data_IF_842417702157
#
_entry.id   IF_842417702157
#
_cell.length_a   1.000
_cell.length_b   1.000
_cell.length_c   1.000
_cell.angle_alpha   90.00
_cell.angle_beta   90.00
_cell.angle_gamma   90.00
#
_symmetry.space_group_name_H-M   'P 1'
#
loop_
_entity.id
_entity.type
_entity.pdbx_description
1 polymer ?
#
# COMPACT_ATOMS: atom_id res chain seq x y z
N UNK A 1 -6.84 6.33 -16.03
CA UNK A 1 -8.13 6.62 -15.10
C UNK A 1 -9.21 6.41 -15.70
N UNK A 2 -9.80 5.47 -16.86
CA UNK A 2 -10.19 5.04 -17.64
C UNK A 2 -11.48 4.13 -17.21
N UNK A 3 -10.87 2.94 -16.54
CA UNK A 3 -11.73 1.91 -16.58
C UNK A 3 -12.31 1.62 -15.45
N UNK A 4 -12.13 2.88 -14.09
CA UNK A 4 -12.59 2.83 -13.03
C UNK A 4 -14.66 2.45 -12.20
N UNK A 5 -14.94 2.76 -13.83
CA UNK A 5 -16.44 2.32 -13.88
C UNK A 5 -16.84 0.78 -14.21
N UNK A 6 -15.93 0.34 -14.92
CA UNK A 6 -16.22 -0.86 -15.19
C UNK A 6 -15.58 -1.78 -14.02
N UNK A 7 -14.45 -1.51 -13.44
CA UNK A 7 -14.20 -2.08 -12.29
C UNK A 7 -14.98 -2.40 -10.86
N UNK A 8 -15.56 -1.00 -10.75
CA UNK A 8 -16.99 -0.82 -10.00
C UNK A 8 -18.05 -2.08 -10.12
N UNK A 9 -18.31 -1.78 -11.68
CA UNK A 9 -19.79 -2.81 -11.84
C UNK A 9 -19.35 -4.54 -11.55
N UNK A 10 -17.66 -4.44 -11.75
CA UNK A 10 -17.16 -6.26 -11.65
C UNK A 10 -17.03 -6.89 -10.40
N UNK A 11 -16.91 -5.95 -9.55
CA UNK A 11 -16.53 -6.00 -8.05
C UNK A 11 -17.46 -5.83 -7.23
N UNK A 12 -18.18 -4.74 -7.61
CA UNK A 12 -18.86 -4.24 -6.65
C UNK A 12 -18.15 -3.16 -5.64
N UNK A 13 -16.81 -2.93 -5.89
CA UNK A 13 -16.28 -2.33 -5.25
C UNK A 13 -16.41 -0.32 -4.94
N UNK A 14 -16.54 0.19 -4.08
CA UNK A 14 -16.67 1.41 -3.94
C UNK A 14 -15.49 1.83 -4.52
N UNK A 15 -15.42 3.32 -5.12
CA UNK A 15 -14.07 3.56 -5.73
C UNK A 15 -13.87 5.26 -5.25
N UNK A 16 -13.01 5.62 -4.87
CA UNK A 16 -12.88 7.36 -4.00
C UNK A 16 -11.88 7.41 -4.82
N UNK A 17 -11.55 8.90 -5.23
CA UNK A 17 -10.51 9.69 -5.87
C UNK A 17 -10.64 10.84 -4.60
N UNK A 18 -8.99 11.40 -4.56
CA UNK A 18 -9.16 12.54 -4.08
C UNK A 18 -8.67 13.84 -4.85
N UNK A 19 -9.11 14.74 -3.90
CA UNK A 19 -9.36 16.31 -4.84
C UNK A 19 -7.93 16.34 -5.54
N UNK A 20 -8.21 17.14 -6.68
CA UNK A 20 -6.82 17.69 -7.22
C UNK A 20 -5.33 18.09 -6.12
N UNK A 21 -4.24 18.29 -6.53
CA UNK A 21 -3.58 18.95 -5.10
C UNK A 21 -3.60 18.62 -3.87
N UNK A 22 -4.06 17.64 -3.36
CA UNK A 22 -4.45 17.20 -2.22
C UNK A 22 -4.24 16.06 -1.65
N UNK A 23 -2.69 15.76 -1.48
CA UNK A 23 -1.83 14.45 -1.31
C UNK A 23 -2.04 14.27 0.23
N UNK A 24 -2.63 15.11 0.76
CA UNK A 24 -3.02 14.44 2.31
C UNK A 24 -4.30 13.76 2.55
N UNK A 25 -5.13 13.71 1.58
CA UNK A 25 -6.26 12.66 1.94
C UNK A 25 -5.66 11.18 1.48
N UNK A 26 -4.50 11.00 1.29
CA UNK A 26 -4.17 10.17 0.69
C UNK A 26 -2.45 10.07 1.82
N UNK A 27 -2.41 10.13 2.78
CA UNK A 27 -1.61 10.30 3.71
C UNK A 27 -0.39 9.32 3.88
N UNK A 28 -1.36 7.97 4.37
CA UNK A 28 -0.46 6.60 4.28
C UNK A 28 -0.40 5.80 3.52
N UNK A 29 -0.95 6.71 1.85
CA UNK A 29 0.04 5.92 0.79
C UNK A 29 0.72 6.83 0.60
N UNK A 30 1.32 7.73 0.62
CA UNK A 30 2.50 8.92 0.52
C UNK A 30 3.37 8.48 1.31
N UNK A 31 3.63 7.96 2.88
CA UNK A 31 4.50 7.70 4.05
C UNK A 31 4.58 6.12 3.29
N UNK A 32 3.77 5.49 2.78
CA UNK A 32 4.08 3.89 2.62
C UNK A 32 5.37 3.88 1.12
N UNK A 33 4.91 4.75 0.16
CA UNK A 33 5.65 5.07 -1.22
C UNK A 33 7.34 5.70 -0.49
N UNK A 34 6.90 6.80 0.58
CA UNK A 34 8.38 6.84 0.97
C UNK A 34 9.36 5.45 1.58
N UNK A 35 8.71 4.98 1.74
CA UNK A 35 9.20 3.37 2.99
C UNK A 35 10.04 2.74 1.27
N UNK A 36 9.20 2.60 0.25
CA UNK A 36 9.51 1.52 -0.60
C UNK A 36 10.58 2.36 -1.19
N UNK A 37 10.95 4.14 -1.36
CA UNK A 37 11.61 4.84 -2.03
C UNK A 37 12.88 4.34 -1.55
N UNK A 38 13.14 3.19 -0.29
CA UNK A 38 14.53 3.39 0.58
C UNK A 38 15.30 2.05 -0.16
N UNK A 39 14.23 0.96 -0.73
CA UNK A 39 14.47 -0.11 -1.47
C UNK A 39 14.83 0.30 -3.46
N UNK A 40 13.89 0.99 -3.59
CA UNK A 40 13.27 1.38 -4.82
C UNK A 40 13.62 3.28 -4.90
N UNK A 41 14.58 3.29 -5.09
CA UNK A 41 14.97 5.02 -5.31
C UNK A 41 14.10 5.51 -6.72
N UNK A 42 14.14 6.97 -6.73
CA UNK A 42 13.08 7.47 -7.85
C UNK A 42 13.97 7.20 -9.27
N UNK A 43 12.77 6.68 -10.31
CA UNK A 43 13.63 5.93 -11.25
C UNK A 43 14.21 4.84 -11.39
N UNK A 44 13.84 4.28 -10.38
CA UNK A 44 14.18 2.87 -10.28
C UNK A 44 13.73 2.37 -11.58
N UNK A 45 14.28 1.13 -12.47
CA UNK A 45 13.65 0.67 -13.22
C UNK A 45 13.12 -1.26 -12.80
N UNK A 46 12.28 -0.94 -12.42
CA UNK A 46 10.88 -2.11 -11.81
C UNK A 46 11.33 -3.81 -12.73
N UNK A 47 11.95 -3.50 -14.06
CA UNK A 47 11.72 -4.71 -14.50
C UNK A 47 13.19 -5.67 -14.12
N UNK A 48 14.23 -4.90 -13.67
CA UNK A 48 15.13 -5.77 -13.31
C UNK A 48 14.70 -6.44 -11.66
N UNK A 49 13.61 -6.31 -11.55
CA UNK A 49 13.53 -7.20 -9.95
C UNK A 49 12.85 -8.32 -10.44
N UNK A 50 13.14 -9.69 -9.88
CA UNK A 50 12.06 -10.59 -9.72
C UNK A 50 10.74 -10.43 -9.05
N UNK A 51 9.62 -11.45 -9.18
CA UNK A 51 8.92 -10.85 -8.07
C UNK A 51 9.22 -11.72 -6.89
N UNK A 52 9.84 -12.29 -6.69
CA UNK A 52 10.39 -12.79 -5.09
C UNK A 52 11.41 -11.53 -4.47
N UNK A 53 12.29 -11.06 -5.47
CA UNK A 53 12.91 -9.31 -4.72
C UNK A 53 11.82 -8.66 -4.28
N UNK A 54 10.31 -8.18 -4.86
CA UNK A 54 9.61 -7.54 -4.99
C UNK A 54 8.84 -7.90 -3.34
N UNK A 55 8.26 -9.15 -3.61
CA UNK A 55 7.68 -9.70 -2.26
C UNK A 55 8.62 -9.78 -1.20
N UNK A 56 10.13 -9.93 -0.66
CA UNK A 56 10.64 -10.06 0.34
C UNK A 56 11.27 -8.43 0.54
N UNK A 57 10.67 -7.48 -0.02
CA UNK A 57 10.32 -5.87 0.46
C UNK A 57 9.40 -5.98 0.53
N UNK A 58 8.20 -6.49 0.14
CA UNK A 58 6.90 -6.29 0.54
C UNK A 58 6.35 -6.87 2.50
N UNK A 59 6.99 -7.75 2.21
CA UNK A 59 6.86 -8.70 3.24
C UNK A 59 7.91 -8.08 4.50
N UNK A 60 9.19 -7.41 4.23
CA UNK A 60 10.23 -6.54 5.00
C UNK A 60 9.04 -5.66 5.81
N UNK A 61 8.34 -4.73 4.79
CA UNK A 61 7.37 -3.65 5.24
C UNK A 61 5.97 -3.85 6.22
N UNK A 62 5.46 -5.08 5.71
CA UNK A 62 4.13 -5.67 6.61
C UNK A 62 4.79 -6.66 7.54
N UNK A 63 6.28 -6.79 7.65
CA UNK A 63 6.32 -7.40 9.13
C UNK A 63 7.22 -5.99 10.18
N UNK A 64 7.32 -5.25 9.61
CA UNK A 64 7.93 -3.52 10.54
C UNK A 64 6.53 -3.16 11.50
N UNK A 65 6.99 -3.10 12.29
CA UNK A 65 6.72 -2.39 13.26
C UNK A 65 6.53 -0.95 13.03
N UNK A 66 4.58 -0.81 13.60
CA UNK A 66 4.86 0.79 13.35
C UNK A 66 3.82 1.67 14.28
N UNK A 67 4.99 2.68 14.93
CA UNK A 67 4.13 3.63 16.19
C UNK A 67 3.12 3.73 15.99
N UNK A 68 1.84 4.16 14.60
CA UNK A 68 1.08 4.54 14.60
C UNK A 68 -0.23 3.32 14.67
N UNK A 69 0.10 2.23 14.92
CA UNK A 69 -0.32 0.70 15.26
C UNK A 69 -0.25 0.38 16.59
N UNK A 70 -0.07 1.38 17.80
CA UNK A 70 0.65 0.98 18.41
C UNK A 70 1.88 0.15 19.07
N UNK A 71 2.82 0.22 17.79
CA UNK A 71 3.82 -0.85 17.86
C UNK A 71 3.56 -2.08 17.54
N UNK A 72 2.50 -2.54 16.72
CA UNK A 72 2.00 -3.77 15.81
C UNK A 72 2.47 -3.39 14.27
N UNK A 73 3.20 -4.87 13.86
CA UNK A 73 3.06 -4.47 12.46
C UNK A 73 2.15 -4.65 11.54
N UNK A 74 2.19 -4.08 10.53
CA UNK A 74 0.53 -4.55 9.35
C UNK A 74 0.12 -5.67 9.65
N UNK A 75 1.24 -6.44 9.05
CA UNK A 75 0.44 -7.96 9.54
C UNK A 75 -0.31 -8.19 10.35
N UNK A 76 -0.06 -8.44 11.84
CA UNK A 76 -0.37 -8.23 12.93
C UNK A 76 -1.89 -7.26 12.90
N UNK A 77 -1.73 -6.24 12.70
CA UNK A 77 -2.85 -5.36 12.73
C UNK A 77 -4.47 -5.98 11.65
N UNK A 78 -3.93 -6.17 10.80
CA UNK A 78 -4.41 -6.82 9.52
C UNK A 78 -5.38 -8.07 10.03
N UNK A 79 -4.13 -9.21 10.30
CA UNK A 79 -4.55 -10.52 11.09
C UNK A 79 -5.91 -10.30 12.19
N UNK A 80 -5.68 -8.81 13.13
CA UNK A 80 -6.68 -9.02 14.01
C UNK A 80 -7.74 -8.53 13.20
N UNK A 81 -7.91 -7.30 12.53
CA UNK A 81 -9.06 -6.97 11.76
C UNK A 81 -9.80 -7.75 11.34
N UNK A 82 -9.39 -9.07 10.51
CA UNK A 82 -9.84 -10.57 9.65
C UNK A 82 -10.84 -11.68 10.84
N UNK A 83 -9.87 -11.16 11.90
CA UNK A 83 -9.94 -12.32 13.04
C UNK A 83 -11.60 -11.72 13.77
N UNK A 84 -11.26 -10.41 13.65
CA UNK A 84 -12.83 -9.50 14.63
C UNK A 84 -14.07 -9.40 14.11
N UNK A 85 -13.75 -9.86 12.75
CA UNK A 85 -15.53 -9.95 11.99
C UNK A 85 -15.74 -11.55 11.72
#
# INVERSE_FOLDING_TARGET
>A
MAQHVQLRIDTALEIYFCDPQSPWQRGTNENTNGLLRQYFPKGTDMSRYTERELDAVANTLNCRPRKTLGWKTPAEAFHELLSAT
#
